data_IF_878197911202
#
_entry.id   IF_878197911202
#
_cell.length_a   1.000
_cell.length_b   1.000
_cell.length_c   1.000
_cell.angle_alpha   90.00
_cell.angle_beta   90.00
_cell.angle_gamma   90.00
#
_symmetry.space_group_name_H-M   'P 1'
#
loop_
_entity.id
_entity.type
_entity.pdbx_description
1 polymer ?
#
# COMPACT_ATOMS: atom_id res chain seq x y z
N UNK A 1 26.12 16.18 -24.55
CA UNK A 1 24.88 15.28 -23.56
C UNK A 1 25.97 14.61 -22.50
N UNK A 2 26.20 15.30 -21.57
CA UNK A 2 26.68 14.89 -20.19
C UNK A 2 25.48 13.75 -19.53
N UNK A 3 26.09 12.68 -19.79
CA UNK A 3 25.47 11.56 -18.53
C UNK A 3 25.11 12.19 -16.88
N UNK A 4 23.85 13.20 -16.52
CA UNK A 4 23.80 13.50 -16.00
C UNK A 4 23.46 11.71 -14.45
N UNK A 5 24.69 11.70 -14.17
CA UNK A 5 24.85 10.50 -12.99
C UNK A 5 23.61 10.55 -11.93
N UNK A 6 22.95 10.04 -11.95
CA UNK A 6 22.28 10.72 -10.29
C UNK A 6 23.69 10.44 -8.96
N UNK A 7 23.68 11.52 -8.13
CA UNK A 7 24.45 11.78 -7.28
C UNK A 7 24.50 10.55 -5.95
N UNK A 8 25.43 9.75 -5.79
CA UNK A 8 25.95 9.33 -4.91
C UNK A 8 24.34 9.34 -3.80
N UNK A 9 24.02 10.57 -3.19
CA UNK A 9 23.50 11.16 -2.47
C UNK A 9 21.74 10.81 -2.33
N UNK A 10 21.61 10.79 -3.71
CA UNK A 10 20.25 10.56 -3.62
C UNK A 10 19.96 9.32 -4.07
N UNK A 11 20.95 8.43 -4.40
CA UNK A 11 20.43 7.36 -4.40
C UNK A 11 20.69 6.33 -3.00
N UNK A 12 21.18 7.44 -1.76
CA UNK A 12 20.98 6.71 -0.74
C UNK A 12 20.04 7.42 -0.37
N UNK A 13 19.32 8.74 -0.35
CA UNK A 13 18.22 9.01 0.05
C UNK A 13 16.91 8.27 0.20
N UNK A 14 16.91 7.28 -1.64
CA UNK A 14 16.10 6.73 -2.05
C UNK A 14 15.99 5.44 -1.50
N UNK A 15 17.47 4.81 -1.67
CA UNK A 15 17.50 3.41 -1.35
C UNK A 15 17.06 2.82 -0.17
N UNK A 16 17.87 3.45 0.82
CA UNK A 16 17.72 3.32 1.84
C UNK A 16 16.41 3.47 2.79
N UNK A 17 15.14 4.22 2.98
CA UNK A 17 14.00 4.51 3.26
C UNK A 17 12.91 3.23 2.33
N UNK A 18 13.25 2.60 0.78
CA UNK A 18 12.45 2.02 0.45
C UNK A 18 13.15 0.30 1.01
N UNK A 19 14.16 0.43 0.98
CA UNK A 19 14.66 -1.19 2.04
C UNK A 19 14.17 -1.20 3.90
N UNK A 20 14.57 -0.13 4.26
CA UNK A 20 13.69 -0.13 5.90
C UNK A 20 12.37 -0.23 5.59
N UNK A 21 11.55 0.52 5.09
CA UNK A 21 10.15 0.28 5.00
C UNK A 21 9.53 -0.99 4.53
N UNK A 22 10.32 -1.67 3.38
CA UNK A 22 9.57 -2.80 2.88
C UNK A 22 9.68 -3.82 4.01
N UNK A 23 11.53 -3.88 4.86
CA UNK A 23 11.95 -4.56 5.51
C UNK A 23 10.61 -4.63 6.57
N UNK A 24 10.30 -3.28 7.13
CA UNK A 24 9.48 -2.75 8.36
C UNK A 24 8.14 -3.91 7.77
N UNK A 25 7.73 -3.63 6.61
CA UNK A 25 6.32 -4.50 6.66
C UNK A 25 6.16 -5.79 6.78
N UNK A 26 7.87 -6.18 5.53
CA UNK A 26 7.55 -7.62 5.74
C UNK A 26 7.77 -8.11 7.18
N UNK A 27 8.53 -7.60 8.27
CA UNK A 27 8.50 -8.17 9.24
C UNK A 27 6.98 -8.09 10.75
N UNK A 28 6.11 -6.62 10.29
CA UNK A 28 5.35 -6.65 11.22
C UNK A 28 4.02 -7.32 10.43
N UNK A 29 3.94 -7.85 9.08
CA UNK A 29 3.21 -9.17 8.43
C UNK A 29 2.06 -10.06 9.11
N UNK A 30 1.20 -9.99 9.61
CA UNK A 30 0.43 -11.14 9.89
C UNK A 30 -0.36 -10.97 9.28
N UNK A 31 -1.22 -12.39 8.74
CA UNK A 31 -2.19 -12.91 8.28
C UNK A 31 -2.85 -13.65 8.85
N UNK A 32 -3.87 -13.78 9.04
CA UNK A 32 -4.73 -14.60 9.52
C UNK A 32 -5.76 -15.67 8.75
N UNK A 33 -5.84 -16.83 8.75
CA UNK A 33 -6.34 -17.65 8.01
C UNK A 33 -8.28 -18.13 8.06
N UNK A 34 -8.64 -18.04 9.30
CA UNK A 34 -9.44 -18.57 10.42
C UNK A 34 -10.83 -17.66 9.33
N UNK A 35 -10.66 -16.58 8.94
CA UNK A 35 -11.97 -15.88 8.92
C UNK A 35 -11.94 -14.99 6.76
N UNK A 36 -10.71 -15.29 6.39
CA UNK A 36 -11.14 -15.05 5.31
C UNK A 36 -9.30 -15.63 4.57
N UNK A 37 -9.67 -16.42 4.09
CA UNK A 37 -8.97 -17.50 3.16
C UNK A 37 -8.11 -16.53 1.85
N UNK A 38 -7.35 -15.22 2.59
CA UNK A 38 -6.14 -14.57 1.62
C UNK A 38 -5.21 -15.33 1.66
N UNK A 39 -4.68 -16.16 1.89
CA UNK A 39 -3.55 -16.29 1.67
C UNK A 39 -3.55 -17.20 0.13
N UNK A 40 -2.92 -17.67 -0.74
CA UNK A 40 -1.13 -16.66 -0.64
C UNK A 40 -1.26 -15.07 -0.58
N UNK A 41 -1.86 -14.82 -1.75
CA UNK A 41 -2.47 -13.51 -2.16
C UNK A 41 -2.64 -12.22 -1.16
N UNK A 42 -2.59 -12.78 0.05
CA UNK A 42 -2.50 -11.27 1.13
C UNK A 42 -1.05 -11.14 1.34
N UNK A 43 -0.19 -12.08 1.34
CA UNK A 43 1.25 -12.13 1.71
C UNK A 43 1.71 -10.65 0.92
N UNK A 44 1.73 -11.29 -0.74
CA UNK A 44 2.01 -11.06 -2.52
C UNK A 44 1.35 -9.38 -2.41
N UNK A 45 0.12 -9.04 -2.21
CA UNK A 45 -0.55 -7.44 -1.63
C UNK A 45 0.12 -6.87 -1.04
N UNK A 46 -0.14 -6.91 0.57
CA UNK A 46 0.38 -6.38 1.16
C UNK A 46 2.22 -6.06 1.30
N UNK A 47 2.91 -6.77 0.90
CA UNK A 47 4.53 -6.45 0.46
C UNK A 47 4.63 -5.75 -1.37
N UNK A 48 3.80 -5.53 -1.77
CA UNK A 48 4.35 -4.93 -2.86
C UNK A 48 3.44 -3.51 -2.85
N UNK A 49 2.16 -3.24 -1.57
CA UNK A 49 1.57 -2.29 -1.16
C UNK A 49 2.63 -1.58 -0.73
N UNK A 50 3.74 -2.44 0.76
CA UNK A 50 4.20 -2.02 1.51
C UNK A 50 5.73 -0.87 0.49
N UNK A 51 6.38 -1.81 -0.33
CA UNK A 51 6.88 -1.49 -1.18
C UNK A 51 6.61 -0.03 -1.93
N UNK A 52 5.58 -0.22 -2.62
CA UNK A 52 5.51 1.22 -3.35
C UNK A 52 4.86 2.11 -1.90
N UNK A 53 4.52 2.28 -0.70
CA UNK A 53 4.34 2.61 0.02
C UNK A 53 5.64 3.67 0.44
N UNK A 54 6.81 2.78 0.66
CA UNK A 54 8.04 3.04 1.04
C UNK A 54 8.84 3.40 0.03
N UNK A 55 8.50 3.85 -1.29
CA UNK A 55 9.31 4.31 -2.30
C UNK A 55 8.70 5.70 -2.84
N UNK A 56 7.16 6.22 -2.58
CA UNK A 56 6.50 7.37 -2.49
C UNK A 56 7.07 7.97 -1.19
N UNK A 57 6.76 7.57 -0.07
CA UNK A 57 7.90 7.82 1.22
C UNK A 57 9.21 8.41 0.78
N UNK A 58 10.16 7.96 0.11
CA UNK A 58 11.38 7.75 -0.05
C UNK A 58 11.95 8.58 -1.12
N UNK A 59 10.69 8.82 -2.33
CA UNK A 59 11.08 10.29 -3.67
C UNK A 59 10.15 11.74 -2.88
N UNK A 60 9.13 11.45 -1.87
CA UNK A 60 8.98 12.65 -1.62
C UNK A 60 10.25 13.63 -0.60
N UNK A 61 10.94 13.14 -0.21
CA UNK A 61 11.89 14.34 0.47
C UNK A 61 13.08 14.73 -0.93
N UNK A 62 13.61 13.83 -1.64
CA UNK A 62 13.99 14.68 -3.05
C UNK A 62 13.25 15.45 -3.86
N UNK A 63 11.48 15.26 -4.02
CA UNK A 63 10.85 15.72 -4.99
C UNK A 63 10.75 16.87 -4.31
N UNK A 64 10.61 17.62 -2.60
CA UNK A 64 10.62 18.80 -1.88
C UNK A 64 11.96 19.71 -2.22
N UNK A 65 12.97 19.03 -1.80
CA UNK A 65 14.90 19.48 -1.99
C UNK A 65 14.70 20.31 -3.72
N UNK A 66 14.12 19.63 -4.48
CA UNK A 66 14.05 19.50 -6.06
C UNK A 66 13.16 21.16 -6.22
N UNK A 67 12.49 20.89 -5.43
CA UNK A 67 10.81 21.86 -5.75
C UNK A 67 10.61 21.39 -6.93
N UNK A 68 10.47 19.87 -6.96
CA UNK A 68 9.64 19.56 -8.42
C UNK A 68 8.29 19.27 -7.88
N UNK A 69 7.25 19.96 -7.95
CA UNK A 69 6.17 20.41 -7.36
C UNK A 69 5.36 18.99 -8.40
N UNK A 70 5.50 18.73 -9.83
CA UNK A 70 4.92 17.24 -10.31
C UNK A 70 4.62 16.59 -10.28
N UNK A 71 6.59 16.15 -9.18
CA UNK A 71 6.37 14.62 -8.47
C UNK A 71 5.77 14.67 -7.83
N UNK A 72 5.62 15.56 -6.69
CA UNK A 72 4.65 15.64 -5.55
C UNK A 72 2.96 15.74 -5.98
N UNK A 73 3.02 16.08 -7.25
CA UNK A 73 1.20 15.61 -7.34
C UNK A 73 1.12 14.16 -7.48
N UNK A 74 2.08 13.87 -8.30
CA UNK A 74 2.31 12.15 -8.63
C UNK A 74 2.38 11.64 -7.14
N UNK A 75 3.24 11.68 -6.01
CA UNK A 75 3.04 11.11 -4.85
C UNK A 75 1.46 11.23 -4.53
N UNK A 76 1.20 12.05 -4.49
CA UNK A 76 0.04 12.68 -3.74
C UNK A 76 -1.06 11.85 -4.51
N UNK A 77 -1.18 11.49 -5.71
CA UNK A 77 -2.28 10.68 -6.79
C UNK A 77 -2.14 9.51 -6.28
N UNK A 78 -0.75 9.07 -5.76
CA UNK A 78 -0.49 7.41 -5.24
C UNK A 78 -0.99 7.10 -4.13
N UNK A 79 -0.71 8.26 -3.27
CA UNK A 79 -1.64 8.28 -1.77
C UNK A 79 -3.21 7.86 -1.80
N UNK A 80 -3.70 8.52 -2.91
CA UNK A 80 -4.96 8.37 -2.74
C UNK A 80 -5.70 6.80 -3.25
N UNK A 81 -4.79 6.19 -4.43
CA UNK A 81 -4.89 4.86 -4.36
C UNK A 81 -5.01 3.95 -2.83
N UNK A 82 -4.54 4.64 -1.56
CA UNK A 82 -4.43 3.64 -0.04
C UNK A 82 -5.28 3.95 0.02
N UNK A 83 -5.74 5.09 -0.43
CA UNK A 83 -7.43 5.30 0.89
C UNK A 83 -8.49 4.82 -0.12
N UNK A 84 -8.43 4.41 -1.39
CA UNK A 84 -9.45 3.90 -2.15
C UNK A 84 -9.29 2.19 -1.96
N UNK A 85 -8.85 1.71 -0.86
CA UNK A 85 -8.52 0.01 -0.61
C UNK A 85 -9.82 -0.24 0.10
N UNK A 86 -10.37 0.37 1.20
CA UNK A 86 -11.58 0.35 1.33
C UNK A 86 -13.06 -0.19 0.64
N UNK A 87 -12.62 0.35 -0.32
CA UNK A 87 -14.06 0.77 -1.18
C UNK A 87 -13.49 -0.61 -2.10
N UNK A 88 -12.33 -0.78 -2.62
CA UNK A 88 -11.86 -1.88 -3.02
C UNK A 88 -12.39 -3.06 -2.53
N UNK A 89 -12.04 -3.18 -1.51
CA UNK A 89 -12.45 -4.79 -0.58
C UNK A 89 -13.76 -4.84 -0.36
N UNK A 90 -14.41 -3.63 0.13
CA UNK A 90 -16.15 -3.71 0.17
C UNK A 90 -17.02 -4.21 -0.82
N UNK A 91 -16.41 -3.83 -1.70
CA UNK A 91 -17.43 -4.02 -3.45
C UNK A 91 -16.76 -5.65 -3.73
N UNK A 92 -15.33 -5.83 -3.69
CA UNK A 92 -15.06 -7.33 -4.35
C UNK A 92 -16.09 -8.36 -2.85
N UNK A 93 -15.99 -8.08 -1.85
CA UNK A 93 -16.52 -8.81 -0.83
C UNK A 93 -18.46 -8.90 -1.06
N UNK A 94 -19.11 -7.98 -1.46
CA UNK A 94 -20.68 -7.44 -1.82
C UNK A 94 -20.71 -8.43 -2.72
N UNK A 95 -20.20 -8.23 -3.74
CA UNK A 95 -19.73 -9.14 -5.82
C UNK A 95 -19.36 -10.39 -5.30
N UNK A 96 -19.08 -10.97 -4.14
CA UNK A 96 -18.92 -12.33 -3.75
C UNK A 96 -19.80 -12.74 -2.96
N UNK A 97 -20.56 -11.87 -2.23
CA UNK A 97 -21.60 -12.16 -1.45
C UNK A 97 -22.79 -12.84 -2.31
N UNK A 98 -23.19 -11.88 -3.00
CA UNK A 98 -24.31 -12.11 -4.58
C UNK A 98 -24.31 -13.45 -4.91
N UNK A 99 -22.98 -14.22 -4.48
CA UNK A 99 -22.90 -15.40 -5.70
C UNK A 99 -23.30 -16.72 -4.60
N UNK A 100 -23.15 -16.53 -2.97
CA UNK A 100 -22.84 -17.23 -1.57
C UNK A 100 -24.23 -18.11 -1.61
N UNK A 101 -24.19 -19.25 -1.32
CA UNK A 101 -25.51 -19.79 -0.72
C UNK A 101 -26.04 -19.10 0.82
N UNK A 102 -25.02 -18.96 1.03
CA UNK A 102 -25.01 -18.17 2.94
C UNK A 102 -24.37 -16.33 2.56
N UNK A 103 -25.56 -15.67 3.08
CA UNK A 103 -25.13 -14.31 2.90
C UNK A 103 -24.33 -14.08 4.19
N UNK A 104 -23.18 -13.15 4.03
CA UNK A 104 -22.36 -12.57 5.45
C UNK A 104 -23.39 -11.47 5.73
N UNK A 105 -24.03 -10.56 4.83
CA UNK A 105 -24.35 -9.08 5.55
C UNK A 105 -23.40 -8.04 5.33
N UNK A 106 -24.07 -6.81 4.86
CA UNK A 106 -23.33 -5.42 4.42
C UNK A 106 -23.11 -5.27 6.22
N UNK A 107 -22.97 -5.30 6.97
CA UNK A 107 -22.75 -5.00 8.45
C UNK A 107 -21.11 -6.01 8.50
N UNK A 108 -21.19 -6.79 8.41
CA UNK A 108 -20.04 -7.62 8.52
C UNK A 108 -19.07 -7.25 7.29
N UNK A 109 -19.51 -7.58 6.17
CA UNK A 109 -18.53 -6.90 5.18
C UNK A 109 -17.95 -5.41 5.73
N UNK A 110 -18.59 -4.44 5.77
CA UNK A 110 -17.97 -2.96 6.41
C UNK A 110 -16.99 -3.44 7.32
N UNK A 111 -17.44 -4.22 8.67
CA UNK A 111 -16.16 -4.28 9.37
C UNK A 111 -14.87 -4.86 9.02
N UNK A 112 -14.74 -6.06 8.21
CA UNK A 112 -13.97 -6.50 7.27
C UNK A 112 -13.50 -5.07 6.78
N UNK A 113 -13.85 -4.55 5.57
CA UNK A 113 -13.46 -3.54 4.84
C UNK A 113 -13.14 -2.46 5.71
N UNK A 114 -13.26 -1.88 6.93
CA UNK A 114 -12.93 -1.44 7.79
C UNK A 114 -11.50 -1.47 8.59
N UNK A 115 -11.31 -2.55 9.10
CA UNK A 115 -10.23 -3.77 9.12
C UNK A 115 -9.13 -3.45 8.49
N UNK A 116 -9.18 -3.87 7.28
CA UNK A 116 -8.33 -4.06 6.10
C UNK A 116 -7.60 -2.27 5.95
N UNK A 117 -8.93 -1.44 5.82
CA UNK A 117 -8.00 -0.39 5.84
C UNK A 117 -7.22 0.33 6.49
N UNK A 118 -7.38 0.00 7.97
CA UNK A 118 -7.01 0.22 9.39
C UNK A 118 -5.53 -0.54 9.59
N UNK A 119 -5.24 -1.73 8.93
CA UNK A 119 -4.09 -2.52 8.31
C UNK A 119 -3.44 -2.14 7.47
N UNK A 120 -3.90 -1.92 6.16
CA UNK A 120 -3.19 -1.15 4.93
C UNK A 120 -2.39 0.27 5.30
N UNK A 121 -3.13 0.84 6.43
CA UNK A 121 -2.71 2.96 6.59
C UNK A 121 -1.20 2.72 7.54
N UNK A 122 -1.51 1.14 8.74
CA UNK A 122 0.28 0.44 9.14
C UNK A 122 1.60 1.00 8.17
N UNK A 123 1.10 -0.05 7.05
CA UNK A 123 1.89 0.49 5.63
C UNK A 123 2.40 1.67 5.21
N UNK A 124 1.34 2.76 5.00
CA UNK A 124 2.11 4.19 4.82
C UNK A 124 2.63 4.32 5.49
#
# INVERSE_FOLDING_TARGET
MGKETLSQYYIFLILIPVLCGTIARYVTLIIDYRQYPSYPNGYLIHLITGFIASGIGAIAIPAFLEKNFEAVTFLFLATEQFREVRRIEKESLQDLDDVEHVFRGEAYIDGIAKTFEARNYFSL
#
